data_IF_660821223187
#
_entry.id   IF_660821223187
#
_cell.length_a   1.000
_cell.length_b   1.000
_cell.length_c   1.000
_cell.angle_alpha   90.00
_cell.angle_beta   90.00
_cell.angle_gamma   90.00
#
_symmetry.space_group_name_H-M   'P 1'
#
loop_
_entity.id
_entity.type
_entity.pdbx_description
1 polymer ?
#
# COMPACT_ATOMS: atom_id res chain seq x y z
N UNK A 1 12.91 11.57 12.32
CA UNK A 1 12.47 12.49 11.03
C UNK A 1 11.17 12.53 11.64
N UNK A 2 10.36 14.04 11.91
CA UNK A 2 8.77 13.87 12.23
C UNK A 2 8.28 14.05 11.23
N UNK A 3 8.58 13.53 9.35
CA UNK A 3 7.75 12.96 8.17
C UNK A 3 7.96 11.92 7.89
N UNK A 4 8.63 10.66 8.16
CA UNK A 4 8.70 9.66 7.81
C UNK A 4 7.50 8.79 7.93
N UNK A 5 6.82 8.55 8.88
CA UNK A 5 5.41 8.07 9.25
C UNK A 5 4.36 9.02 8.05
N UNK A 6 4.61 10.36 8.42
CA UNK A 6 3.50 10.95 7.77
C UNK A 6 3.94 10.58 5.89
N UNK A 7 5.09 10.62 5.58
CA UNK A 7 5.22 10.64 4.17
C UNK A 7 4.63 9.43 3.85
N UNK A 8 4.68 8.05 4.91
CA UNK A 8 4.51 6.57 4.21
C UNK A 8 3.18 6.48 4.07
N UNK A 9 2.85 7.16 5.12
CA UNK A 9 0.81 7.27 5.02
C UNK A 9 0.61 7.74 3.85
N UNK A 10 1.10 8.69 3.53
CA UNK A 10 0.38 9.53 2.09
C UNK A 10 0.61 8.64 0.94
N UNK A 11 2.36 7.93 0.53
CA UNK A 11 2.00 6.94 0.34
C UNK A 11 1.27 5.86 -0.18
N UNK A 12 1.08 4.97 0.93
CA UNK A 12 0.27 4.02 1.16
C UNK A 12 -1.23 4.18 0.55
N UNK A 13 -1.67 5.26 0.71
CA UNK A 13 -2.81 6.06 0.45
C UNK A 13 -2.86 6.04 -1.02
N UNK A 14 -1.87 6.66 -1.50
CA UNK A 14 -1.35 6.72 -2.64
C UNK A 14 -1.56 5.34 -3.45
N UNK A 15 -0.99 4.31 -3.25
CA UNK A 15 -1.23 3.13 -3.77
C UNK A 15 -2.11 2.39 -3.50
N UNK A 16 -3.30 2.42 -2.58
CA UNK A 16 -4.56 2.10 -2.60
C UNK A 16 -5.15 2.85 -3.40
N UNK A 17 -5.09 3.88 -3.36
CA UNK A 17 -6.17 4.91 -4.61
C UNK A 17 -5.82 4.26 -5.83
N UNK A 18 -4.74 4.19 -6.25
CA UNK A 18 -4.19 3.71 -7.27
C UNK A 18 -5.01 2.12 -7.98
N UNK A 19 -4.58 1.17 -6.79
CA UNK A 19 -5.06 0.15 -6.99
C UNK A 19 -6.67 -0.35 -7.17
N UNK A 20 -7.47 0.78 -6.58
CA UNK A 20 -8.78 0.57 -6.70
C UNK A 20 -9.47 1.19 -7.97
N UNK A 21 -8.52 2.36 -8.07
CA UNK A 21 -9.21 2.62 -9.68
C UNK A 21 -8.91 1.68 -10.78
N UNK A 22 -7.74 1.18 -10.78
CA UNK A 22 -6.77 -0.04 -11.58
C UNK A 22 -7.99 -0.67 -11.46
N UNK A 23 -8.76 -1.55 -10.60
CA UNK A 23 -9.64 -2.88 -10.09
C UNK A 23 -11.04 -2.02 -11.16
N UNK A 24 -11.52 -0.83 -10.17
CA UNK A 24 -12.58 0.05 -11.36
C UNK A 24 -12.77 -0.06 -12.95
N UNK A 25 -11.94 0.03 -13.54
CA UNK A 25 -11.47 0.33 -14.61
C UNK A 25 -11.27 -0.79 -15.22
N UNK A 26 -10.85 -2.34 -14.79
CA UNK A 26 -10.67 -3.78 -15.20
C UNK A 26 -11.19 -4.85 -14.68
N UNK A 27 -12.30 -4.76 -14.58
CA UNK A 27 -12.96 -5.92 -13.26
C UNK A 27 -12.89 -6.93 -13.71
N UNK A 28 -12.78 -7.15 -15.19
CA UNK A 28 -12.83 -8.83 -15.54
C UNK A 28 -11.75 -8.92 -16.31
N UNK A 29 -10.95 -8.58 -16.28
CA UNK A 29 -9.31 -8.67 -16.42
C UNK A 29 -8.53 -9.57 -15.34
N UNK A 30 -7.92 -10.75 -16.16
CA UNK A 30 -6.66 -11.22 -15.30
C UNK A 30 -5.72 -10.03 -14.41
N UNK A 31 -5.84 -9.64 -14.57
CA UNK A 31 -4.93 -8.09 -13.88
C UNK A 31 -5.57 -7.61 -12.40
N UNK A 32 -7.01 -8.57 -12.69
CA UNK A 32 -7.67 -7.76 -11.55
C UNK A 32 -7.30 -8.48 -10.35
N UNK A 33 -6.89 -9.76 -10.23
CA UNK A 33 -6.35 -10.55 -9.14
C UNK A 33 -4.81 -10.26 -8.80
N UNK A 34 -4.26 -9.59 -9.86
CA UNK A 34 -2.72 -9.16 -9.08
C UNK A 34 -3.36 -7.27 -8.47
N UNK A 35 -3.94 -6.93 -8.97
CA UNK A 35 -4.54 -5.54 -8.32
C UNK A 35 -4.84 -5.77 -7.25
N UNK A 36 -5.94 -7.07 -7.00
CA UNK A 36 -6.35 -7.26 -5.55
C UNK A 36 -5.45 -7.50 -4.58
N UNK A 37 -4.67 -8.34 -5.02
CA UNK A 37 -3.53 -8.99 -3.89
C UNK A 37 -2.34 -7.38 -3.96
N UNK A 38 -2.12 -6.66 -4.71
CA UNK A 38 -1.21 -5.24 -4.27
C UNK A 38 -2.21 -4.35 -3.63
N UNK A 39 -3.28 -4.21 -3.76
CA UNK A 39 -4.13 -3.66 -2.88
C UNK A 39 -4.38 -3.74 -1.21
N UNK A 40 -4.24 -5.32 -1.11
CA UNK A 40 -4.63 -5.72 0.29
C UNK A 40 -3.55 -5.76 0.46
N UNK A 41 -2.17 -5.86 0.06
CA UNK A 41 -0.82 -5.70 0.16
C UNK A 41 -0.72 -4.08 0.62
N UNK A 42 -0.91 -2.77 0.42
CA UNK A 42 -1.45 -1.53 0.53
C UNK A 42 -1.82 -1.04 1.63
N UNK A 43 -2.88 -2.13 2.04
CA UNK A 43 -4.00 -1.95 3.39
C UNK A 43 -3.39 -2.54 4.56
N UNK A 44 -2.69 -3.60 4.27
CA UNK A 44 -1.70 -4.34 5.43
C UNK A 44 -0.83 -3.21 5.71
N UNK A 45 0.16 -2.74 5.01
CA UNK A 45 1.33 -2.02 4.94
C UNK A 45 0.84 -0.55 5.72
N UNK A 46 -0.53 0.15 5.41
CA UNK A 46 -0.77 1.10 5.96
C UNK A 46 -1.17 1.37 7.44
N UNK A 47 -1.87 -0.22 8.04
CA UNK A 47 -2.37 -0.33 8.84
C UNK A 47 -0.67 -0.86 9.49
N UNK A 48 0.13 -1.86 9.45
CA UNK A 48 1.45 -1.35 10.06
C UNK A 48 1.96 0.05 10.49
N UNK A 49 1.78 1.19 9.47
CA UNK A 49 2.62 1.96 9.88
C UNK A 49 1.58 3.12 10.90
N UNK A 50 0.39 3.01 11.11
CA UNK A 50 -0.40 3.25 12.06
C UNK A 50 -0.10 3.10 13.30
N UNK A 51 0.06 1.79 13.51
CA UNK A 51 0.68 0.64 14.45
C UNK A 51 1.75 1.54 14.84
N UNK A 52 2.58 2.20 14.29
CA UNK A 52 4.03 2.35 14.39
C UNK A 52 5.10 1.23 14.28
N UNK A 53 4.94 -0.18 13.25
CA UNK A 53 5.82 -0.69 12.97
C UNK A 53 6.19 -0.57 11.62
N UNK A 54 7.59 -1.61 11.17
CA UNK A 54 8.14 -1.63 9.99
C UNK A 54 7.27 -1.73 8.98
N UNK A 55 6.91 -1.18 7.61
CA UNK A 55 5.78 -1.50 6.68
C UNK A 55 6.12 -2.66 5.61
N UNK A 56 7.33 -2.72 6.16
CA UNK A 56 7.44 -4.51 5.49
C UNK A 56 8.51 -5.22 6.61
N UNK A 57 7.28 -6.28 6.81
CA UNK A 57 8.11 -7.09 8.37
C UNK A 57 9.70 -7.87 7.54
N UNK A 58 9.67 -8.09 6.61
CA UNK A 58 10.52 -9.10 5.89
C UNK A 58 11.80 -8.04 5.41
N UNK A 59 11.85 -6.82 5.34
CA UNK A 59 12.95 -5.98 4.72
C UNK A 59 13.26 -4.64 5.04
N UNK A 60 14.45 -4.75 5.06
CA UNK A 60 15.54 -3.72 5.80
C UNK A 60 14.96 -2.37 5.16
N UNK A 61 13.77 -2.33 5.15
CA UNK A 61 12.96 -0.62 4.51
C UNK A 61 12.64 0.36 5.86
N UNK A 62 12.49 1.20 5.75
CA UNK A 62 11.79 2.22 6.51
C UNK A 62 10.54 2.96 5.52
N UNK A 63 10.81 2.70 4.58
CA UNK A 63 10.65 3.78 3.49
C UNK A 63 9.28 2.98 2.51
N UNK A 64 7.92 3.28 2.16
CA UNK A 64 6.93 2.58 0.95
C UNK A 64 7.09 3.14 -0.47
N UNK A 65 7.42 2.33 -1.31
CA UNK A 65 7.32 2.86 -2.43
C UNK A 65 6.23 3.00 -3.16
#
# INVERSE_FOLDING_TARGET
>A
MKNLKEKNIQRALWHIKRHCKNIENNYENELSKTELFYLKSSVEILSRILNNKKPYPNLDREEVF
#
